data_IF_106624904244
#
_entry.id   IF_106624904244
#
_cell.length_a   1.000
_cell.length_b   1.000
_cell.length_c   1.000
_cell.angle_alpha   90.00
_cell.angle_beta   90.00
_cell.angle_gamma   90.00
#
_symmetry.space_group_name_H-M   'P 1'
#
loop_
_entity.id
_entity.type
_entity.pdbx_description
1 polymer ?
#
# COMPACT_ATOMS: atom_id res chain seq x y z
N UNK A 1 16.33 12.98 -11.10
CA UNK A 1 15.48 12.65 -10.13
C UNK A 1 15.33 14.12 -9.45
N UNK A 2 14.07 14.38 -9.64
CA UNK A 2 13.68 15.85 -8.69
C UNK A 2 12.90 14.88 -7.55
N UNK A 3 13.96 14.87 -6.50
CA UNK A 3 13.91 14.80 -4.82
C UNK A 3 12.37 15.52 -4.33
N UNK A 4 11.19 14.77 -4.58
CA UNK A 4 9.94 15.65 -4.02
C UNK A 4 10.59 16.16 -2.39
N UNK A 5 10.59 17.33 -2.46
CA UNK A 5 10.96 18.23 -1.10
C UNK A 5 9.76 18.24 0.11
N UNK A 6 9.52 17.75 0.07
CA UNK A 6 8.96 17.32 1.47
C UNK A 6 7.88 16.51 1.87
N UNK A 7 7.28 15.43 2.95
CA UNK A 7 5.78 15.09 3.54
C UNK A 7 4.64 15.58 2.71
N UNK A 8 4.73 16.57 2.57
CA UNK A 8 3.04 17.10 2.15
C UNK A 8 3.24 16.43 0.54
N UNK A 9 4.49 16.08 -0.75
CA UNK A 9 4.07 15.55 -1.79
C UNK A 9 3.82 13.94 -1.56
N UNK A 10 3.94 13.15 -0.18
CA UNK A 10 3.68 11.95 -0.27
C UNK A 10 2.62 11.32 -1.66
N UNK A 11 2.11 11.74 -1.79
CA UNK A 11 0.63 11.40 -3.27
C UNK A 11 1.36 11.71 -4.21
N UNK A 12 2.35 11.94 -4.52
CA UNK A 12 3.11 12.01 -5.63
C UNK A 12 4.68 11.04 -5.59
N UNK A 13 5.37 11.04 -4.14
CA UNK A 13 6.75 10.05 -4.00
C UNK A 13 6.63 8.61 -3.61
N UNK A 14 5.01 8.45 -3.12
CA UNK A 14 4.68 7.26 -2.30
C UNK A 14 4.84 7.54 -0.99
N UNK A 15 4.12 7.03 0.10
CA UNK A 15 4.57 6.72 1.32
C UNK A 15 4.23 5.29 1.86
N UNK A 16 5.15 4.44 1.85
CA UNK A 16 5.47 2.83 2.60
C UNK A 16 4.68 2.65 3.84
N UNK A 17 3.78 2.37 4.56
CA UNK A 17 2.89 1.84 5.55
C UNK A 17 3.23 0.46 5.97
N UNK A 18 3.50 -0.42 5.04
CA UNK A 18 3.47 -1.87 5.60
C UNK A 18 4.43 -2.88 4.49
N UNK A 19 5.32 -3.61 5.33
CA UNK A 19 6.39 -3.86 4.88
C UNK A 19 6.50 -5.56 6.00
N UNK A 20 6.71 -6.76 4.82
CA UNK A 20 7.03 -8.02 4.89
C UNK A 20 7.64 -9.08 4.19
N UNK A 21 8.73 -9.66 4.88
CA UNK A 21 9.48 -10.68 3.55
C UNK A 21 8.59 -11.91 3.78
N UNK A 22 8.51 -12.32 2.18
CA UNK A 22 8.25 -13.95 2.46
C UNK A 22 9.80 -15.31 2.52
N UNK A 23 8.99 -16.12 2.52
CA UNK A 23 10.33 -17.79 3.02
C UNK A 23 11.77 -17.25 2.04
N UNK A 24 11.29 -16.68 0.91
CA UNK A 24 11.91 -16.68 -0.25
C UNK A 24 12.92 -15.04 -0.55
N UNK A 25 12.48 -14.38 0.54
CA UNK A 25 13.45 -13.56 0.54
C UNK A 25 13.21 -12.44 -0.35
N UNK A 26 11.50 -12.21 -0.85
CA UNK A 26 11.03 -10.98 -1.58
C UNK A 26 10.64 -10.32 -0.39
N UNK A 27 10.63 -8.79 -0.80
CA UNK A 27 10.06 -7.71 -0.33
C UNK A 27 8.67 -7.38 -0.38
N UNK A 28 7.76 -7.68 0.30
CA UNK A 28 6.76 -6.59 0.01
C UNK A 28 6.41 -5.50 0.64
N UNK A 29 5.90 -4.89 -0.18
CA UNK A 29 6.04 -3.07 0.72
C UNK A 29 4.62 -2.64 0.33
N UNK A 30 3.79 -2.20 0.93
CA UNK A 30 2.45 -1.51 0.86
C UNK A 30 2.67 0.28 1.07
N UNK A 31 2.66 0.59 -0.40
CA UNK A 31 1.92 2.34 -0.41
C UNK A 31 1.19 2.72 -0.41
N UNK A 32 0.61 3.81 0.49
CA UNK A 32 -0.91 3.91 0.47
C UNK A 32 -1.39 5.07 -0.85
N UNK A 33 -0.26 5.39 -1.62
CA UNK A 33 -0.85 5.90 -3.07
C UNK A 33 -0.26 4.86 -3.80
N UNK A 34 -0.02 4.09 -4.21
CA UNK A 34 0.36 3.49 -5.14
C UNK A 34 0.20 1.80 -5.30
N UNK A 35 -0.38 1.26 -3.99
CA UNK A 35 -0.57 -0.22 -3.43
C UNK A 35 0.46 -0.77 -3.46
N UNK A 36 0.40 -2.40 -3.99
CA UNK A 36 1.67 -3.42 -3.15
C UNK A 36 2.35 -3.62 -4.09
N UNK A 37 3.51 -3.27 -3.79
CA UNK A 37 4.60 -3.78 -4.59
C UNK A 37 5.57 -5.15 -4.22
N UNK A 38 5.95 -6.10 -5.38
CA UNK A 38 7.15 -6.92 -4.53
C UNK A 38 8.31 -6.39 -5.66
N UNK A 39 9.07 -6.71 -4.12
CA UNK A 39 10.52 -6.01 -4.73
C UNK A 39 11.82 -7.35 -4.15
N UNK A 40 12.54 -7.44 -5.05
CA UNK A 40 13.87 -8.12 -5.20
C UNK A 40 14.99 -7.18 -4.83
N UNK A 41 15.19 -7.18 -3.12
CA UNK A 41 16.17 -5.91 -2.62
C UNK A 41 17.61 -6.52 -2.72
N UNK A 42 18.22 -7.62 -3.74
CA UNK A 42 19.26 -8.03 -3.77
C UNK A 42 19.77 -7.12 -5.22
N UNK A 43 18.37 -6.75 -6.66
CA UNK A 43 18.40 -6.28 -7.65
C UNK A 43 17.94 -5.31 -8.00
N UNK A 44 17.18 -4.67 -6.73
CA UNK A 44 16.41 -3.23 -7.03
C UNK A 44 15.29 -3.29 -7.73
N UNK A 45 15.11 -4.47 -8.64
CA UNK A 45 13.85 -4.94 -9.15
C UNK A 45 12.55 -4.87 -8.31
N UNK A 46 11.43 -4.23 -8.46
CA UNK A 46 9.84 -3.97 -8.45
C UNK A 46 8.93 -4.46 -8.93
N UNK A 47 7.54 -4.96 -8.54
CA UNK A 47 6.57 -5.51 -9.62
C UNK A 47 5.23 -4.47 -8.82
N UNK A 48 4.50 -3.74 -8.64
CA UNK A 48 3.05 -3.68 -8.47
C UNK A 48 2.19 -4.59 -8.78
N UNK A 49 1.52 -4.91 -7.65
CA UNK A 49 1.24 -6.40 -7.76
C UNK A 49 -0.23 -6.14 -7.65
N UNK A 50 -0.55 -4.82 -6.72
CA UNK A 50 -1.99 -4.62 -6.54
C UNK A 50 -1.86 -2.85 -6.69
N UNK A 51 -2.83 -2.43 -7.46
CA UNK A 51 -2.91 -0.72 -7.87
C UNK A 51 -4.28 -1.12 -7.16
N UNK A 52 -3.75 0.41 -6.26
CA UNK A 52 -4.90 1.41 -5.91
C UNK A 52 -6.10 1.96 -6.35
N UNK A 53 -5.70 2.50 -8.21
CA UNK A 53 -6.50 2.87 -8.74
C UNK A 53 -7.67 1.74 -9.24
N UNK A 54 -7.15 0.34 -9.08
CA UNK A 54 -8.28 -0.57 -10.23
C UNK A 54 -9.38 -1.28 -8.65
N UNK A 55 -10.35 -1.67 -8.98
CA UNK A 55 -11.36 -1.89 -8.14
C UNK A 55 -10.91 -2.90 -7.65
N UNK A 56 -11.34 -3.50 -6.19
CA UNK A 56 -11.61 -5.00 -6.20
C UNK A 56 -12.82 -5.36 -5.74
N UNK A 57 -13.46 -6.34 -6.22
CA UNK A 57 -14.85 -6.52 -5.35
C UNK A 57 -15.91 -4.89 -5.77
N UNK A 58 -15.78 -4.15 -6.44
CA UNK A 58 -16.36 -2.77 -6.71
C UNK A 58 -16.07 -2.00 -5.92
N UNK A 59 -14.65 -2.17 -5.13
CA UNK A 59 -14.17 -1.24 -4.56
C UNK A 59 -12.87 -0.54 -4.58
N UNK A 60 -12.76 0.75 -4.50
CA UNK A 60 -11.70 0.85 -4.61
C UNK A 60 -10.17 1.04 -3.27
N UNK A 61 -9.28 0.42 -2.74
CA UNK A 61 -8.12 0.33 -1.37
C UNK A 61 -7.75 1.46 -1.44
N UNK A 62 -8.43 2.91 -1.03
CA UNK A 62 -7.91 4.10 -1.02
C UNK A 62 -6.55 4.15 0.26
N UNK A 63 -7.02 3.66 0.83
CA UNK A 63 -5.54 3.46 2.10
C UNK A 63 -5.35 2.21 2.39
N UNK A 64 -4.19 1.39 1.81
CA UNK A 64 -3.56 -0.01 1.68
C UNK A 64 -2.77 0.28 3.32
N UNK A 65 -2.86 -0.77 3.96
CA UNK A 65 -2.03 -0.26 5.35
C UNK A 65 -0.56 -1.02 5.99
N UNK A 66 -1.51 -2.58 5.85
CA UNK A 66 -0.43 -3.32 6.54
C UNK A 66 -0.69 -4.75 5.43
N UNK A 67 0.21 -5.65 5.59
CA UNK A 67 1.05 -6.98 5.09
C UNK A 67 1.00 -8.39 5.93
N UNK A 68 0.63 -9.18 5.42
CA UNK A 68 1.47 -10.50 6.24
C UNK A 68 1.78 -11.58 4.88
N UNK A 69 2.36 -12.07 5.06
CA UNK A 69 2.39 -13.16 4.20
C UNK A 69 2.42 -14.82 4.88
N UNK A 70 1.34 -15.80 4.11
CA UNK A 70 1.42 -16.95 5.13
C UNK A 70 2.09 -17.90 4.16
N UNK A 71 2.20 -19.03 5.17
CA UNK A 71 3.43 -19.91 5.14
C UNK A 71 3.70 -20.39 3.42
N UNK A 72 1.92 -20.75 3.16
CA UNK A 72 1.97 -20.96 1.43
C UNK A 72 1.81 -20.08 0.38
N UNK A 73 2.73 -18.94 0.79
CA UNK A 73 2.56 -17.73 0.11
C UNK A 73 1.49 -17.01 -0.17
N UNK A 74 0.34 -16.72 0.05
CA UNK A 74 -1.13 -16.34 0.41
C UNK A 74 -0.52 -14.79 1.04
N UNK A 75 -1.20 -13.88 0.27
CA UNK A 75 -0.91 -12.30 0.73
C UNK A 75 -2.58 -12.05 0.72
N UNK A 76 -1.81 -11.61 2.50
CA UNK A 76 -3.03 -11.14 3.35
C UNK A 76 -3.14 -9.17 4.09
N UNK A 77 -3.97 -8.56 3.17
CA UNK A 77 -3.52 -7.04 3.49
C UNK A 77 -4.53 -6.66 3.89
N UNK A 78 -4.25 -5.53 4.92
CA UNK A 78 -5.60 -4.05 5.02
C UNK A 78 -5.85 -3.46 4.03
N UNK A 79 -6.90 -2.82 3.58
CA UNK A 79 -7.25 -1.26 3.84
C UNK A 79 -8.02 -0.35 4.60
N UNK A 80 -7.36 0.52 5.26
CA UNK A 80 -7.96 1.34 6.40
C UNK A 80 -9.33 1.77 5.70
N UNK A 81 -9.40 2.22 4.33
CA UNK A 81 -10.21 3.33 3.79
C UNK A 81 -10.77 2.94 2.73
N UNK A 82 -12.27 2.79 2.05
CA UNK A 82 -12.04 2.97 0.20
C UNK A 82 -13.22 4.18 0.61
N UNK A 83 -13.21 5.42 0.91
CA UNK A 83 -13.43 6.00 0.78
C UNK A 83 -12.47 7.61 0.98
N UNK A 84 -11.43 7.50 1.31
CA UNK A 84 -10.25 8.46 1.64
C UNK A 84 -8.95 8.10 1.38
N UNK A 85 -8.48 8.62 0.90
CA UNK A 85 -6.55 8.44 0.92
C UNK A 85 -6.12 9.16 1.81
N UNK A 86 -4.75 8.89 2.25
CA UNK A 86 -3.95 9.58 3.74
C UNK A 86 -3.49 10.77 3.54
N UNK A 87 -3.70 11.44 2.54
CA UNK A 87 -3.92 12.83 3.04
C UNK A 87 -5.29 13.21 3.58
N UNK A 88 -6.37 12.62 3.63
CA UNK A 88 -7.90 12.92 4.22
C UNK A 88 -7.78 12.19 5.46
N UNK A 89 -6.51 11.74 6.11
CA UNK A 89 -6.58 10.82 7.48
C UNK A 89 -7.66 11.17 8.45
N UNK A 90 -7.70 12.74 8.72
CA UNK A 90 -8.75 13.06 9.78
C UNK A 90 -9.78 12.88 8.89
N UNK A 91 -10.70 12.74 8.03
CA UNK A 91 -12.08 11.90 7.51
C UNK A 91 -11.92 10.59 7.60
N UNK A 92 -10.65 9.66 7.75
CA UNK A 92 -10.49 8.61 7.07
C UNK A 92 -10.69 7.77 8.83
N UNK A 93 -10.30 9.02 10.21
CA UNK A 93 -10.64 8.44 10.97
C UNK A 93 -11.81 8.78 11.65
N UNK A 94 -12.59 9.79 11.03
CA UNK A 94 -14.02 10.37 11.62
C UNK A 94 -14.75 9.99 10.94
N UNK A 95 -14.77 9.61 9.84
CA UNK A 95 -15.68 8.87 8.78
C UNK A 95 -16.34 7.18 9.49
N UNK A 96 -17.44 6.86 8.45
CA UNK A 96 -17.73 5.40 8.55
C UNK A 96 -16.84 4.37 8.35
N UNK A 97 -17.04 3.71 9.16
CA UNK A 97 -15.37 2.70 9.02
C UNK A 97 -15.87 1.81 7.45
N UNK A 98 -15.15 2.24 6.63
CA UNK A 98 -15.22 1.52 4.79
C UNK A 98 -14.11 0.73 4.74
N UNK A 99 -12.82 0.66 5.37
CA UNK A 99 -12.14 -0.51 5.58
C UNK A 99 -12.28 -1.98 5.29
N UNK A 100 -11.32 -3.33 4.95
CA UNK A 100 -11.34 -4.01 4.23
C UNK A 100 -10.04 -5.09 4.67
#
# INVERSE_FOLDING_TARGET
>A
MNLTDGMWQEHKCGRPLGMKFDKKGNLYVIDAYYGIFKVNVATGEYKNIVNVSKPIDEKIPLLPNSIDVAENGDLYWTTSSSDFALYDLVFAFLGNPSGR
#
